data_IF_412741881725
#
_entry.id   IF_412741881725
#
_cell.length_a   1.000
_cell.length_b   1.000
_cell.length_c   1.000
_cell.angle_alpha   90.00
_cell.angle_beta   90.00
_cell.angle_gamma   90.00
#
_symmetry.space_group_name_H-M   'P 1'
#
loop_
_entity.id
_entity.type
_entity.pdbx_description
1 polymer ?
#
# COMPACT_ATOMS: atom_id res chain seq x y z
N UNK A 1 14.20 -21.16 8.27
CA UNK A 1 12.84 -20.50 7.82
C UNK A 1 12.67 -20.11 6.62
N UNK A 2 12.19 -21.08 5.68
CA UNK A 2 12.25 -20.60 4.12
C UNK A 2 11.07 -20.01 3.77
N UNK A 3 12.32 -18.62 3.14
CA UNK A 3 10.84 -17.70 2.70
C UNK A 3 10.14 -17.87 1.74
N UNK A 4 8.71 -18.31 2.22
CA UNK A 4 7.62 -18.57 1.16
C UNK A 4 8.18 -17.32 0.07
N UNK A 5 8.06 -17.54 -1.21
CA UNK A 5 8.40 -16.83 -2.23
C UNK A 5 6.85 -15.78 -2.06
N UNK A 6 7.12 -14.75 -1.34
CA UNK A 6 5.34 -13.70 -1.73
C UNK A 6 5.60 -13.17 -2.99
N UNK A 7 4.40 -13.41 -3.97
CA UNK A 7 4.39 -12.62 -5.35
C UNK A 7 3.65 -10.81 -4.65
N UNK A 8 4.67 -9.89 -4.94
CA UNK A 8 4.22 -8.23 -5.07
C UNK A 8 3.60 -8.28 -5.75
N UNK A 9 2.43 -7.59 -5.58
CA UNK A 9 2.05 -6.70 -6.64
C UNK A 9 1.96 -5.50 -6.59
N UNK A 10 1.90 -4.65 -7.74
CA UNK A 10 2.20 -3.21 -8.29
C UNK A 10 1.23 -2.91 -8.50
N UNK A 11 0.72 -1.67 -8.60
CA UNK A 11 0.11 -0.30 -9.53
C UNK A 11 0.87 0.51 -10.05
N UNK A 12 0.88 0.62 -10.86
CA UNK A 12 1.72 1.98 -11.91
C UNK A 12 1.05 2.43 -12.60
N UNK A 13 1.78 3.82 -13.23
CA UNK A 13 1.18 4.62 -14.22
C UNK A 13 2.46 4.49 -15.39
N UNK A 14 2.75 3.90 -16.86
CA UNK A 14 3.41 4.60 -17.80
C UNK A 14 2.69 6.22 -18.29
N UNK A 15 1.19 6.28 -18.36
CA UNK A 15 0.89 7.50 -18.76
C UNK A 15 0.05 7.71 -18.23
N UNK A 16 -1.45 8.74 -18.98
CA UNK A 16 -2.55 8.76 -17.97
C UNK A 16 -3.12 7.39 -17.07
N UNK A 17 -3.00 6.37 -17.76
CA UNK A 17 -4.13 5.04 -17.25
C UNK A 17 -3.33 4.15 -16.01
N UNK A 18 -3.47 4.16 -15.16
CA UNK A 18 -3.29 3.03 -13.99
C UNK A 18 -3.32 1.73 -14.44
N UNK A 19 -2.37 0.91 -14.33
CA UNK A 19 -2.15 -0.50 -14.98
C UNK A 19 -1.68 -0.93 -13.36
N UNK A 20 -1.26 -2.36 -13.40
CA UNK A 20 -1.17 -3.08 -12.33
C UNK A 20 -0.35 -4.70 -12.87
N UNK A 21 0.78 -4.99 -12.16
CA UNK A 21 1.01 -6.24 -11.86
C UNK A 21 1.95 -6.93 -11.09
N UNK A 22 2.80 -8.05 -11.65
CA UNK A 22 3.70 -8.04 -10.12
C UNK A 22 4.67 -8.00 -10.51
N UNK A 23 5.70 -7.58 -9.19
CA UNK A 23 6.89 -7.55 -9.30
C UNK A 23 7.71 -8.29 -9.03
N UNK A 24 9.21 -8.55 -9.43
CA UNK A 24 10.30 -9.59 -9.84
C UNK A 24 11.26 -8.95 -9.60
N UNK A 25 12.66 -9.00 -9.08
CA UNK A 25 13.72 -8.64 -9.14
C UNK A 25 14.03 -7.01 -9.77
N UNK A 26 12.88 -6.32 -9.40
CA UNK A 26 12.32 -4.63 -9.93
C UNK A 26 12.13 -4.85 -11.43
N UNK A 27 11.75 -6.46 -12.30
CA UNK A 27 10.70 -6.03 -12.95
C UNK A 27 9.51 -6.48 -13.13
N UNK A 28 8.48 -5.58 -13.40
CA UNK A 28 7.14 -5.91 -13.58
C UNK A 28 6.58 -6.52 -14.71
N UNK A 29 5.68 -7.50 -14.10
CA UNK A 29 5.21 -8.70 -14.89
C UNK A 29 3.63 -8.09 -15.17
N UNK A 30 3.49 -7.21 -16.51
CA UNK A 30 2.14 -6.60 -16.73
C UNK A 30 0.70 -7.87 -16.92
N UNK A 31 0.45 -7.18 -15.86
CA UNK A 31 -1.73 -7.75 -15.98
C UNK A 31 -2.11 -7.46 -16.37
N UNK A 32 -3.38 -7.92 -17.05
CA UNK A 32 -5.00 -7.39 -17.40
C UNK A 32 -5.84 -7.94 -16.72
N UNK A 33 -6.74 -7.52 -17.11
CA UNK A 33 -8.38 -7.62 -15.81
C UNK A 33 -8.53 -7.12 -14.56
N UNK A 34 -8.62 -7.58 -13.40
CA UNK A 34 -8.98 -7.17 -12.17
C UNK A 34 -7.44 -7.79 -11.27
N UNK A 35 -6.72 -7.15 -10.53
CA UNK A 35 -5.84 -7.24 -9.78
C UNK A 35 -6.59 -7.95 -8.37
N UNK A 36 -7.57 -7.71 -7.97
CA UNK A 36 -8.19 -8.96 -6.90
C UNK A 36 -9.36 -9.66 -7.14
N UNK A 37 -9.57 -9.82 -8.34
CA UNK A 37 -10.20 -10.76 -9.16
C UNK A 37 -9.55 -11.55 -10.09
N UNK A 38 -10.31 -11.56 -11.47
CA UNK A 38 -9.37 -12.77 -12.36
C UNK A 38 -8.26 -11.58 -13.17
N UNK A 39 -7.45 -11.92 -12.99
CA UNK A 39 -6.39 -11.31 -13.89
C UNK A 39 -5.23 -12.53 -14.08
N UNK A 40 -4.67 -12.33 -15.76
CA UNK A 40 -3.72 -12.70 -16.67
C UNK A 40 -2.72 -11.78 -16.75
N UNK A 41 -1.60 -12.51 -17.03
CA UNK A 41 -0.07 -12.01 -17.54
C UNK A 41 0.07 -11.54 -18.89
N UNK A 42 0.14 -10.51 -19.19
CA UNK A 42 -0.17 -9.89 -20.90
C UNK A 42 1.35 -10.20 -21.73
N UNK A 43 2.44 -10.77 -20.21
CA UNK A 43 3.68 -10.95 -21.23
C UNK A 43 4.62 -10.16 -21.47
N UNK A 44 3.81 -8.84 -21.32
CA UNK A 44 4.90 -7.19 -21.15
C UNK A 44 5.48 -7.22 -19.86
N UNK A 45 7.00 -6.59 -20.29
CA UNK A 45 7.96 -6.77 -19.10
C UNK A 45 8.43 -5.39 -18.65
N UNK A 46 8.07 -4.33 -17.99
CA UNK A 46 8.86 -2.93 -17.58
C UNK A 46 9.40 -3.46 -16.35
N UNK A 47 10.41 -2.09 -16.83
CA UNK A 47 11.37 -1.86 -15.67
C UNK A 47 10.88 -1.10 -14.49
N UNK A 48 10.96 -0.89 -13.40
CA UNK A 48 10.30 -0.78 -12.34
C UNK A 48 10.97 0.66 -12.16
N UNK A 49 11.79 1.12 -12.73
CA UNK A 49 12.63 2.20 -12.96
C UNK A 49 11.87 3.27 -14.41
N UNK A 50 10.63 2.48 -15.08
CA UNK A 50 10.38 3.27 -16.42
C UNK A 50 8.86 3.42 -15.96
N UNK A 51 8.61 3.38 -14.50
CA UNK A 51 7.20 3.55 -14.70
C UNK A 51 6.96 4.36 -13.35
N UNK A 52 5.95 5.59 -13.32
CA UNK A 52 5.58 6.15 -11.77
C UNK A 52 4.83 4.47 -11.07
N UNK A 53 5.15 4.68 -9.95
CA UNK A 53 4.40 3.82 -8.97
C UNK A 53 3.12 4.56 -8.12
N UNK A 54 2.34 3.84 -8.14
CA UNK A 54 0.87 4.12 -8.05
C UNK A 54 0.85 3.43 -6.53
N UNK A 55 -0.41 4.11 -5.31
CA UNK A 55 -0.60 3.34 -4.20
C UNK A 55 -1.42 2.32 -5.08
N UNK A 56 -0.50 0.74 -4.08
CA UNK A 56 -1.14 -0.44 -4.11
C UNK A 56 -2.55 -0.51 -4.59
N UNK A 57 -3.82 -0.14 -3.95
CA UNK A 57 -4.98 0.06 -4.87
C UNK A 57 -5.88 1.40 -4.35
N UNK A 58 -7.06 1.03 -4.70
CA UNK A 58 -8.04 2.26 -4.56
C UNK A 58 -9.22 1.91 -3.27
N UNK A 59 -8.64 2.43 -1.81
CA UNK A 59 -9.64 1.97 -0.56
C UNK A 59 -10.43 2.59 -0.94
N UNK A 60 -11.93 2.15 -0.42
CA UNK A 60 -13.06 3.22 -0.22
C UNK A 60 -13.36 3.51 1.03
N UNK A 61 -12.37 3.09 1.65
CA UNK A 61 -12.31 3.24 3.28
C UNK A 61 -11.15 2.81 3.79
N UNK A 62 -10.51 3.31 4.61
CA UNK A 62 -9.23 3.32 5.79
C UNK A 62 -9.85 3.05 7.11
N UNK A 63 -9.63 2.01 7.61
CA UNK A 63 -9.58 1.41 8.91
C UNK A 63 -8.85 1.59 9.36
N UNK A 64 -8.09 1.61 10.85
CA UNK A 64 -6.89 1.12 11.54
C UNK A 64 -7.34 1.17 12.63
N UNK A 65 -5.95 0.42 13.73
CA UNK A 65 -6.40 -0.34 14.91
C UNK A 65 -5.26 1.02 15.63
N UNK A 66 -6.14 1.06 17.04
CA UNK A 66 -4.82 1.92 17.68
C UNK A 66 -4.83 1.42 18.64
N UNK A 67 -3.13 1.03 19.15
CA UNK A 67 -2.15 0.64 20.10
C UNK A 67 -2.77 -1.25 19.69
N UNK A 68 -2.22 -1.23 18.75
CA UNK A 68 -2.37 -3.06 18.16
C UNK A 68 -1.05 -3.42 18.82
N UNK A 69 0.26 -3.31 19.26
CA UNK A 69 1.51 -3.51 19.30
C UNK A 69 2.21 -3.66 20.81
N UNK A 70 2.10 -4.99 21.52
CA UNK A 70 2.56 -5.09 23.41
C UNK A 70 3.82 -4.16 22.89
N UNK A 71 5.41 -4.32 22.23
CA UNK A 71 6.46 -3.37 22.19
C UNK A 71 5.84 -2.03 22.13
N UNK A 72 5.03 -1.90 21.54
CA UNK A 72 4.67 0.38 21.51
C UNK A 72 4.07 0.43 22.82
N UNK A 73 3.11 -0.52 23.16
CA UNK A 73 2.27 -0.24 24.51
C UNK A 73 3.04 -0.09 25.68
N UNK A 74 3.60 -1.03 25.83
CA UNK A 74 4.77 -1.29 26.74
C UNK A 74 5.86 -0.12 26.99
N UNK A 75 6.41 0.26 25.72
CA UNK A 75 7.47 1.55 25.63
C UNK A 75 6.84 3.19 26.05
N UNK A 76 5.63 2.82 25.52
CA UNK A 76 5.08 4.46 25.85
C UNK A 76 3.75 4.15 27.21
N UNK A 77 3.85 3.13 28.06
CA UNK A 77 3.00 2.89 29.36
C UNK A 77 1.54 3.10 29.14
N UNK A 78 1.49 2.55 27.63
CA UNK A 78 0.02 2.08 27.36
C UNK A 78 -0.59 0.73 27.82
N UNK A 79 -2.03 1.34 28.84
CA UNK A 79 -3.02 0.02 28.99
C UNK A 79 -3.29 -0.98 27.32
N UNK A 80 -3.33 -2.39 27.83
CA UNK A 80 -3.86 -3.12 26.89
C UNK A 80 -4.69 -3.07 26.40
N UNK A 81 -5.39 -2.98 25.62
CA UNK A 81 -7.63 -2.94 25.48
C UNK A 81 -7.71 -3.79 25.92
N UNK A 82 -8.94 -4.27 26.36
CA UNK A 82 -9.73 -5.02 26.27
C UNK A 82 -10.16 -5.68 25.29
N UNK A 83 -10.69 -4.99 23.84
CA UNK A 83 -11.11 -4.70 23.01
C UNK A 83 -10.33 -4.14 21.76
N UNK A 84 -10.47 -4.47 21.00
CA UNK A 84 -9.84 -3.91 19.14
C UNK A 84 -10.28 -2.33 19.04
N UNK A 85 -9.22 -1.61 19.50
CA UNK A 85 -9.59 -0.08 18.76
C UNK A 85 -9.78 0.59 17.74
N UNK A 86 -10.70 1.02 16.81
CA UNK A 86 -11.01 0.68 15.79
C UNK A 86 -10.89 2.78 15.22
N UNK A 87 -10.72 3.34 14.41
CA UNK A 87 -10.65 4.78 14.09
C UNK A 87 -10.26 4.93 12.24
N UNK A 88 -11.10 5.46 11.24
CA UNK A 88 -11.04 5.98 9.96
C UNK A 88 -10.37 6.77 10.20
N UNK A 89 -9.39 7.02 8.92
CA UNK A 89 -8.51 7.47 8.33
C UNK A 89 -9.16 8.15 7.05
N UNK A 90 -10.08 9.73 7.09
CA UNK A 90 -10.09 9.58 5.21
C UNK A 90 -9.77 9.83 4.63
N UNK A 91 -10.49 9.57 2.99
CA UNK A 91 -9.71 9.60 1.89
C UNK A 91 -8.33 10.56 1.22
N UNK A 92 -8.71 11.96 1.84
CA UNK A 92 -7.51 12.75 2.07
C UNK A 92 -6.44 12.33 2.66
N UNK A 93 -6.30 11.57 3.64
CA UNK A 93 -5.54 11.54 4.59
C UNK A 93 -3.97 10.34 4.55
N UNK A 94 -3.93 9.77 2.92
CA UNK A 94 -3.26 9.29 2.66
C UNK A 94 -2.93 9.09 1.16
N UNK A 95 -1.68 8.84 0.83
CA UNK A 95 -1.20 8.80 -0.30
C UNK A 95 -0.08 7.67 -0.85
N UNK A 96 0.27 8.14 -1.72
CA UNK A 96 1.32 7.18 -2.62
C UNK A 96 2.56 7.22 -2.55
N UNK A 97 3.35 6.05 -1.89
CA UNK A 97 4.87 6.17 -1.71
C UNK A 97 5.68 7.17 -2.79
N UNK A 98 6.69 7.52 -1.84
CA UNK A 98 7.65 8.87 -1.96
C UNK A 98 6.45 10.07 -2.02
N UNK A 99 5.23 10.22 -2.21
CA UNK A 99 4.30 11.70 -2.24
C UNK A 99 4.99 12.37 -1.18
N UNK A 100 4.97 13.57 -0.71
CA UNK A 100 5.15 14.72 0.46
C UNK A 100 4.21 14.25 0.87
N UNK A 101 4.15 14.08 2.59
CA UNK A 101 3.47 14.28 3.18
C UNK A 101 3.50 16.09 3.89
N UNK A 102 2.31 16.44 3.41
CA UNK A 102 2.07 17.99 3.86
C UNK A 102 1.48 18.39 5.56
N UNK A 103 2.63 19.25 5.90
CA UNK A 103 2.18 19.50 7.44
C UNK A 103 1.34 20.58 7.17
N UNK A 104 -0.09 20.49 8.16
CA UNK A 104 -0.34 21.59 8.17
C UNK A 104 -0.53 22.87 8.73
N UNK A 105 -0.13 24.09 8.47
CA UNK A 105 -0.11 25.71 8.81
C UNK A 105 -0.72 25.58 9.85
N UNK A 106 -0.52 24.97 11.49
CA UNK A 106 -1.40 24.78 12.19
C UNK A 106 -0.51 24.95 13.53
N UNK A 107 0.43 25.88 13.96
CA UNK A 107 1.32 25.77 14.92
C UNK A 107 0.31 26.89 15.73
N UNK A 108 -0.08 26.64 16.50
CA UNK A 108 -0.62 27.08 17.72
C UNK A 108 -0.80 26.90 19.34
#
# INVERSE_FOLDING_TARGET
MERTDVTKWIRFSTGAASEFGTLADDVIHVHKGDMFGISQPTGALLPLDSVRVDMPCIPSKMIALWNNSYLVAAAQSLEIPKEPLFFIKPVNSYTGQNAVVEHSASVG
#
